data_IF_014258266457
#
_entry.id   IF_014258266457
#
_cell.length_a   1.000
_cell.length_b   1.000
_cell.length_c   1.000
_cell.angle_alpha   90.00
_cell.angle_beta   90.00
_cell.angle_gamma   90.00
#
_symmetry.space_group_name_H-M   'P 1'
#
loop_
_entity.id
_entity.type
_entity.pdbx_description
1 polymer ?
#
# COMPACT_ATOMS: atom_id res chain seq x y z
N UNK A 1 36.63 -22.22 -13.89
CA UNK A 1 37.34 -21.36 -12.30
C UNK A 1 36.21 -20.31 -12.31
N UNK A 2 35.20 -20.97 -11.07
CA UNK A 2 34.22 -20.63 -10.12
C UNK A 2 34.49 -20.79 -8.66
N UNK A 3 34.24 -19.99 -8.04
CA UNK A 3 34.54 -19.94 -6.56
C UNK A 3 33.41 -20.57 -5.84
N UNK A 4 33.74 -21.69 -4.95
CA UNK A 4 32.23 -23.00 -4.24
C UNK A 4 31.93 -21.79 -2.44
N UNK A 5 31.59 -21.11 -3.02
CA UNK A 5 31.23 -20.52 -1.29
C UNK A 5 29.67 -20.50 -1.25
N UNK A 6 28.99 -21.15 -2.27
CA UNK A 6 27.55 -20.76 -1.74
C UNK A 6 26.62 -22.03 -1.66
N UNK A 7 27.19 -22.97 -1.03
CA UNK A 7 26.37 -24.52 -0.89
C UNK A 7 26.55 -24.80 0.42
N UNK A 8 27.48 -23.60 1.59
CA UNK A 8 27.14 -24.24 3.04
C UNK A 8 26.51 -22.97 3.71
N UNK A 9 25.96 -22.86 3.70
CA UNK A 9 24.42 -22.45 4.67
C UNK A 9 23.14 -22.44 4.54
N UNK A 10 23.12 -24.11 4.70
CA UNK A 10 22.09 -24.40 5.24
C UNK A 10 22.84 -25.43 6.24
N UNK A 11 21.40 -25.85 7.33
CA UNK A 11 21.60 -26.59 8.22
C UNK A 11 22.56 -25.34 9.45
N UNK A 12 22.42 -24.92 9.76
CA UNK A 12 22.01 -24.22 11.39
C UNK A 12 20.62 -23.75 11.63
N UNK A 13 20.06 -24.55 11.74
CA UNK A 13 18.69 -24.27 12.61
C UNK A 13 18.10 -25.62 13.34
N UNK A 14 18.50 -25.83 14.04
CA UNK A 14 18.44 -26.84 15.32
C UNK A 14 18.95 -26.45 16.38
N UNK A 15 17.52 -26.05 17.69
CA UNK A 15 17.72 -26.31 18.66
C UNK A 15 18.27 -25.25 19.38
N UNK A 16 17.70 -23.76 19.58
CA UNK A 16 17.30 -23.29 20.94
C UNK A 16 15.83 -23.37 21.38
N UNK A 17 15.59 -24.63 22.09
CA UNK A 17 14.64 -24.31 22.65
C UNK A 17 14.30 -23.34 23.78
N UNK A 18 14.09 -22.07 23.72
CA UNK A 18 13.94 -21.34 24.55
C UNK A 18 13.43 -21.29 25.47
N UNK A 19 13.75 -22.08 26.56
CA UNK A 19 13.08 -21.85 27.79
C UNK A 19 13.36 -20.66 28.66
N UNK A 20 12.14 -19.85 28.57
CA UNK A 20 12.69 -18.45 29.58
C UNK A 20 12.57 -19.10 30.88
N UNK A 21 13.20 -19.12 31.37
CA UNK A 21 13.67 -18.96 33.02
C UNK A 21 13.23 -17.88 33.73
N UNK A 22 13.06 -17.88 35.37
CA UNK A 22 12.61 -16.70 36.32
C UNK A 22 13.58 -15.65 35.86
N UNK A 23 15.00 -15.71 35.66
CA UNK A 23 15.92 -14.66 35.30
C UNK A 23 16.05 -14.16 33.94
N UNK A 24 15.21 -14.41 33.12
CA UNK A 24 15.50 -14.48 31.93
C UNK A 24 14.25 -13.16 31.25
N UNK A 25 13.23 -13.16 32.37
CA UNK A 25 12.24 -12.13 32.24
C UNK A 25 11.96 -10.68 32.70
N UNK A 26 12.61 -10.06 31.48
CA UNK A 26 12.81 -8.37 32.12
C UNK A 26 11.76 -8.07 33.10
N UNK A 27 11.87 -6.90 34.28
CA UNK A 27 11.34 -6.32 35.20
C UNK A 27 9.52 -5.52 34.03
N UNK A 28 8.75 -5.56 34.39
CA UNK A 28 7.63 -4.59 33.60
C UNK A 28 7.21 -5.38 32.88
N UNK A 29 7.61 -6.38 32.10
CA UNK A 29 7.26 -7.40 30.80
C UNK A 29 6.37 -8.45 31.51
N UNK A 30 6.29 -8.95 30.52
CA UNK A 30 4.92 -10.04 30.48
C UNK A 30 5.86 -11.64 29.52
N UNK A 31 6.23 -12.50 29.89
CA UNK A 31 7.16 -13.07 29.15
C UNK A 31 6.15 -14.85 29.49
N UNK A 32 6.40 -15.79 28.16
CA UNK A 32 6.00 -16.56 27.79
C UNK A 32 6.46 -18.03 28.29
N UNK A 33 6.20 -18.78 29.00
CA UNK A 33 7.05 -19.79 29.63
C UNK A 33 7.03 -20.99 28.77
N UNK A 34 7.95 -21.62 28.35
CA UNK A 34 8.14 -22.77 27.59
C UNK A 34 7.24 -23.55 26.51
N UNK A 35 6.61 -23.05 26.25
CA UNK A 35 5.63 -23.64 24.86
C UNK A 35 5.75 -22.44 23.49
N UNK A 36 5.55 -23.29 22.52
CA UNK A 36 5.40 -22.43 21.31
C UNK A 36 4.56 -22.15 20.43
N UNK A 37 3.47 -21.67 21.32
CA UNK A 37 2.02 -21.30 21.33
C UNK A 37 2.11 -20.19 20.35
N UNK A 38 1.50 -19.74 19.58
CA UNK A 38 1.73 -18.67 18.64
C UNK A 38 0.28 -18.13 19.27
N UNK A 39 0.51 -17.14 20.50
CA UNK A 39 -0.11 -16.12 21.18
C UNK A 39 -0.31 -14.87 20.83
N UNK A 40 -1.61 -14.29 20.10
CA UNK A 40 -2.15 -12.92 19.95
C UNK A 40 -2.46 -11.85 21.22
N UNK A 41 -1.22 -11.17 21.53
CA UNK A 41 -2.39 -10.29 22.49
C UNK A 41 -2.49 -8.77 21.43
N UNK A 42 -3.72 -8.65 22.37
CA UNK A 42 -4.33 -7.55 21.70
C UNK A 42 -5.49 -6.94 22.57
N UNK A 43 -5.06 -5.17 22.49
CA UNK A 43 -5.38 -4.13 23.52
C UNK A 43 -7.77 -4.11 23.43
N UNK A 44 -8.42 -4.15 24.53
CA UNK A 44 -9.70 -3.96 24.17
C UNK A 44 -10.11 -2.98 25.18
N UNK A 45 -10.54 -1.85 25.23
CA UNK A 45 -10.69 -0.41 25.85
C UNK A 45 -9.25 0.16 26.45
N UNK A 46 -8.55 -0.25 26.10
CA UNK A 46 -7.10 0.57 26.89
C UNK A 46 -7.54 0.13 28.61
N UNK A 47 -7.98 -1.27 28.44
CA UNK A 47 -7.47 -1.67 29.94
C UNK A 47 -7.71 -3.12 30.36
N UNK A 48 -7.88 -3.71 29.27
CA UNK A 48 -7.96 -5.25 28.95
C UNK A 48 -7.22 -5.78 27.89
N UNK A 49 -6.00 -6.69 28.10
CA UNK A 49 -5.44 -7.96 27.61
C UNK A 49 -6.35 -8.88 26.84
N UNK A 50 -6.79 -9.15 25.63
CA UNK A 50 -7.50 -9.90 25.33
C UNK A 50 -5.93 -10.83 24.43
N UNK A 51 -5.69 -11.98 25.07
CA UNK A 51 -5.02 -12.93 24.77
C UNK A 51 -5.47 -14.01 23.98
N UNK A 52 -5.34 -14.13 22.40
CA UNK A 52 -5.64 -15.42 21.65
C UNK A 52 -4.85 -16.36 21.24
N UNK A 53 -4.90 -17.67 21.39
CA UNK A 53 -4.34 -18.75 20.50
C UNK A 53 -5.42 -19.90 20.19
N UNK A 54 -4.69 -20.37 19.34
CA UNK A 54 -5.36 -21.56 18.73
C UNK A 54 -4.53 -23.42 19.26
N UNK A 55 -5.32 -24.08 19.19
CA UNK A 55 -5.23 -25.08 19.94
C UNK A 55 -5.96 -26.56 19.24
N UNK A 56 -5.57 -27.47 19.45
CA UNK A 56 -5.55 -29.16 19.17
C UNK A 56 -6.26 -30.14 19.95
N UNK A 57 -5.55 -29.52 21.44
CA UNK A 57 -5.96 -30.38 22.38
C UNK A 57 -7.04 -30.30 23.19
N UNK A 58 -7.88 -31.04 23.89
CA UNK A 58 -9.57 -30.75 24.53
C UNK A 58 -8.54 -30.00 25.98
N UNK A 59 -7.79 -29.59 26.18
CA UNK A 59 -7.24 -28.90 27.20
C UNK A 59 -5.99 -28.28 26.72
N UNK A 60 -5.76 -27.11 26.83
CA UNK A 60 -4.23 -26.33 26.70
C UNK A 60 -4.13 -25.30 27.88
N UNK A 61 -3.04 -25.02 28.34
CA UNK A 61 -2.22 -24.16 29.65
C UNK A 61 -1.33 -23.34 28.98
N UNK A 62 -1.53 -22.02 28.81
CA UNK A 62 -1.24 -20.79 28.82
C UNK A 62 0.18 -20.89 30.05
N UNK A 63 0.75 -20.48 29.79
CA UNK A 63 2.12 -20.05 31.30
C UNK A 63 2.89 -19.00 30.97
N UNK A 64 2.54 -17.20 31.79
CA UNK A 64 2.93 -16.24 31.57
C UNK A 64 4.46 -15.89 32.92
N UNK A 65 4.97 -15.45 32.79
CA UNK A 65 5.91 -14.92 33.82
C UNK A 65 5.73 -13.39 33.74
N UNK A 66 5.65 -12.84 34.72
CA UNK A 66 5.13 -11.37 35.04
C UNK A 66 6.23 -10.94 36.44
N UNK A 67 6.73 -10.11 36.54
CA UNK A 67 7.68 -9.52 37.83
C UNK A 67 7.98 -10.85 38.99
N UNK A 68 8.70 -11.72 38.45
CA UNK A 68 8.79 -13.22 39.21
C UNK A 68 7.83 -13.95 39.33
N UNK A 69 7.09 -14.10 38.83
CA UNK A 69 5.52 -14.85 39.65
C UNK A 69 5.07 -15.35 38.47
N UNK A 70 4.98 -16.73 37.79
CA UNK A 70 4.40 -17.72 37.13
C UNK A 70 3.12 -17.84 37.24
N UNK A 71 2.32 -17.28 36.28
CA UNK A 71 0.65 -17.76 36.11
C UNK A 71 0.59 -18.70 35.02
N UNK A 72 -0.15 -19.56 35.44
CA UNK A 72 -1.19 -20.52 34.65
C UNK A 72 -2.40 -20.46 34.24
N UNK A 73 -2.19 -20.16 33.28
CA UNK A 73 -4.18 -20.12 32.29
C UNK A 73 -4.32 -21.01 31.62
N UNK A 74 -5.85 -21.95 32.05
CA UNK A 74 -6.01 -22.96 31.29
C UNK A 74 -7.22 -23.13 30.91
N UNK A 75 -7.33 -23.30 29.33
CA UNK A 75 -8.55 -23.67 28.65
C UNK A 75 -8.99 -24.74 28.22
N UNK A 76 -10.37 -25.17 28.79
CA UNK A 76 -10.60 -26.75 28.40
C UNK A 76 -12.22 -26.92 27.99
N UNK A 77 -12.60 -27.98 27.60
CA UNK A 77 -14.26 -27.93 26.87
C UNK A 77 -15.12 -28.07 28.27
N UNK A 78 -14.82 -28.57 29.48
CA UNK A 78 -15.79 -28.81 30.90
C UNK A 78 -15.59 -28.09 32.06
N UNK A 79 -15.06 -26.76 31.42
CA UNK A 79 -14.58 -26.07 32.66
C UNK A 79 -15.11 -25.28 34.04
N UNK A 80 -14.60 -26.59 34.82
CA UNK A 80 -14.27 -26.00 36.22
C UNK A 80 -12.99 -25.84 36.86
N UNK A 81 -12.15 -24.46 36.66
CA UNK A 81 -10.97 -24.49 37.52
C UNK A 81 -10.85 -24.65 38.89
N UNK A 82 -10.03 -25.11 39.45
CA UNK A 82 -9.23 -25.34 40.53
C UNK A 82 -9.04 -23.97 41.08
N UNK A 83 -9.19 -22.94 40.54
CA UNK A 83 -8.28 -21.65 40.97
C UNK A 83 -9.40 -20.38 40.85
N UNK A 84 -10.09 -20.00 41.97
CA UNK A 84 -10.68 -18.99 41.80
C UNK A 84 -10.98 -17.69 41.26
N UNK A 85 -9.68 -17.24 41.26
CA UNK A 85 -9.38 -15.98 40.95
C UNK A 85 -9.41 -15.02 39.36
N UNK A 86 -9.21 -16.14 38.77
CA UNK A 86 -9.14 -15.85 37.10
C UNK A 86 -10.80 -16.37 36.07
N UNK A 87 -12.33 -16.02 35.97
CA UNK A 87 -12.91 -15.93 35.39
C UNK A 87 -13.16 -14.97 33.45
N UNK A 88 -13.38 -15.49 32.86
CA UNK A 88 -14.09 -15.67 31.93
C UNK A 88 -13.63 -16.42 30.25
N UNK A 89 -14.87 -17.15 30.09
CA UNK A 89 -14.75 -18.09 28.73
C UNK A 89 -15.86 -18.28 27.76
N UNK A 90 -15.64 -17.73 26.76
CA UNK A 90 -16.66 -18.03 25.69
C UNK A 90 -15.89 -18.81 24.87
N UNK A 91 -16.83 -20.06 24.32
CA UNK A 91 -17.71 -19.75 22.99
C UNK A 91 -18.39 -21.14 23.28
N UNK A 92 -19.40 -21.81 22.69
CA UNK A 92 -19.92 -23.00 22.52
C UNK A 92 -19.38 -24.07 21.34
N UNK A 93 -18.38 -24.67 21.27
CA UNK A 93 -18.11 -25.67 20.46
C UNK A 93 -17.89 -26.75 21.22
N UNK A 94 -18.26 -27.70 20.69
CA UNK A 94 -18.08 -29.43 20.94
C UNK A 94 -16.48 -29.92 20.76
N UNK A 95 -16.27 -29.31 19.80
CA UNK A 95 -14.16 -29.17 20.28
C UNK A 95 -13.31 -28.12 20.54
N UNK A 96 -12.48 -27.88 21.09
CA UNK A 96 -11.12 -26.99 21.42
C UNK A 96 -10.73 -26.78 20.51
N UNK A 97 -10.74 -25.21 19.60
CA UNK A 97 -10.22 -24.94 18.35
C UNK A 97 -9.26 -23.59 18.79
N UNK A 98 -9.95 -22.49 19.19
CA UNK A 98 -9.30 -21.70 19.50
C UNK A 98 -9.77 -21.43 21.26
N UNK A 99 -8.77 -20.39 22.03
CA UNK A 99 -8.86 -20.41 23.26
C UNK A 99 -8.53 -18.61 23.47
N UNK A 100 -9.38 -18.09 24.31
CA UNK A 100 -9.23 -16.53 24.86
C UNK A 100 -9.25 -16.40 25.97
N UNK A 101 -8.14 -15.63 26.56
CA UNK A 101 -7.87 -15.23 28.28
C UNK A 101 -8.58 -13.18 27.93
N UNK A 102 -8.70 -12.95 29.22
CA UNK A 102 -9.27 -11.42 29.05
C UNK A 102 -8.40 -11.01 30.64
N UNK A 103 -7.51 -10.32 30.68
CA UNK A 103 -6.25 -10.01 32.09
C UNK A 103 -6.79 -8.31 32.26
N UNK A 104 -7.22 -7.83 33.14
CA UNK A 104 -8.11 -6.81 33.15
C UNK A 104 -6.85 -6.23 33.87
N UNK A 105 -6.78 -4.98 33.30
CA UNK A 105 -5.60 -3.70 34.91
C UNK A 105 -5.97 -3.85 35.98
N UNK A 106 -6.90 -3.98 36.80
CA UNK A 106 -7.40 -4.20 37.87
C UNK A 106 -6.67 -6.08 38.45
N UNK A 107 -7.14 -6.43 37.76
CA UNK A 107 -5.65 -7.93 37.83
C UNK A 107 -4.27 -7.45 37.82
N UNK A 108 -3.76 -6.78 37.45
CA UNK A 108 -2.39 -6.36 37.24
C UNK A 108 -1.91 -5.09 37.72
N UNK A 109 -2.65 -4.23 38.56
CA UNK A 109 -2.37 -3.23 39.60
C UNK A 109 -1.84 -4.47 41.20
N UNK A 110 -1.69 -5.33 41.13
CA UNK A 110 -0.89 -5.99 42.37
C UNK A 110 0.67 -5.50 41.99
N UNK A 111 1.14 -4.86 40.98
CA UNK A 111 2.30 -5.00 40.84
C UNK A 111 2.37 -3.21 40.00
N UNK A 112 3.70 -2.67 40.81
CA UNK A 112 4.03 -1.21 41.35
C UNK A 112 4.21 -0.70 39.96
N UNK A 113 4.16 0.62 39.57
CA UNK A 113 3.95 1.37 38.68
C UNK A 113 5.74 2.51 39.10
N UNK A 114 6.50 2.51 37.85
CA UNK A 114 7.23 3.53 37.58
C UNK A 114 7.98 3.52 36.43
N UNK A 115 8.27 5.43 35.76
CA UNK A 115 8.48 5.57 34.28
C UNK A 115 9.91 5.79 33.99
N UNK A 116 10.32 5.92 32.61
CA UNK A 116 9.53 6.18 31.53
C UNK A 116 10.90 5.10 30.21
N UNK A 117 10.49 4.58 29.46
CA UNK A 117 11.38 4.58 28.36
C UNK A 117 11.12 4.44 26.76
N UNK A 118 11.56 5.18 26.21
CA UNK A 118 10.75 5.17 24.11
C UNK A 118 11.38 3.57 23.58
N UNK A 119 10.47 2.73 22.71
CA UNK A 119 10.37 2.32 21.77
C UNK A 119 9.36 2.44 20.92
N UNK A 120 9.23 2.16 19.48
CA UNK A 120 8.36 1.51 18.48
C UNK A 120 8.68 0.30 18.23
N UNK A 121 7.55 -1.03 18.37
CA UNK A 121 8.21 -1.91 17.86
C UNK A 121 7.09 -2.92 17.67
N UNK A 122 6.71 -3.30 16.28
CA UNK A 122 6.17 -4.45 15.47
C UNK A 122 6.87 -5.20 15.19
N UNK A 123 6.62 -6.51 15.56
CA UNK A 123 6.87 -7.75 15.44
C UNK A 123 6.39 -9.10 16.23
N UNK A 124 5.76 -9.93 15.32
CA UNK A 124 5.59 -11.07 15.67
C UNK A 124 6.92 -11.27 16.38
N UNK A 125 6.84 -12.41 17.14
CA UNK A 125 8.27 -13.05 18.05
C UNK A 125 9.33 -12.18 19.26
N UNK A 126 8.48 -11.39 19.92
CA UNK A 126 8.70 -11.09 20.90
C UNK A 126 8.94 -11.95 22.23
N UNK A 127 9.67 -12.79 22.70
CA UNK A 127 8.53 -14.02 23.93
C UNK A 127 8.54 -13.21 25.12
N UNK A 128 8.68 -11.83 25.38
CA UNK A 128 7.98 -10.76 26.08
C UNK A 128 7.65 -9.50 25.78
N UNK A 129 6.58 -9.11 26.31
CA UNK A 129 5.33 -7.65 26.20
C UNK A 129 5.29 -6.98 27.34
N UNK A 130 4.93 -5.74 26.82
CA UNK A 130 4.74 -4.80 28.08
C UNK A 130 3.21 -3.89 27.75
N UNK A 131 2.17 -4.04 28.69
CA UNK A 131 1.28 -3.57 29.12
C UNK A 131 1.20 -2.05 27.89
N UNK A 132 1.93 -1.05 28.77
CA UNK A 132 2.23 -0.17 27.99
C UNK A 132 2.55 0.48 26.35
N UNK A 133 3.32 -0.30 25.63
CA UNK A 133 3.33 -1.15 24.76
C UNK A 133 2.43 -1.04 23.74
N UNK A 134 1.42 -2.30 23.94
CA UNK A 134 -0.02 -3.08 23.68
C UNK A 134 -0.99 -2.21 23.74
N UNK A 135 -1.03 -1.46 24.77
CA UNK A 135 -2.10 -0.75 25.11
C UNK A 135 -1.98 0.96 25.33
N UNK A 136 -1.21 1.20 24.14
CA UNK A 136 -0.62 2.57 24.25
C UNK A 136 -1.89 3.64 24.29
N UNK A 137 -1.87 4.51 25.23
CA UNK A 137 -2.71 5.53 25.46
C UNK A 137 -3.72 5.99 24.15
N UNK A 138 -4.02 5.52 23.11
CA UNK A 138 -4.40 6.15 21.89
C UNK A 138 -5.85 6.33 21.81
N UNK A 139 -6.38 7.65 21.65
CA UNK A 139 -7.84 7.69 21.88
C UNK A 139 -8.54 7.16 20.63
N UNK A 140 -9.83 7.04 21.04
CA UNK A 140 -10.30 6.07 19.76
C UNK A 140 -10.47 6.94 18.85
N UNK A 141 -10.49 8.16 19.18
CA UNK A 141 -10.33 9.08 17.89
C UNK A 141 -8.99 9.47 17.24
N UNK A 142 -8.19 9.16 17.88
CA UNK A 142 -6.65 9.17 16.89
C UNK A 142 -6.69 7.60 16.10
N UNK A 143 -7.24 6.31 16.61
CA UNK A 143 -7.07 5.22 16.10
C UNK A 143 -8.23 5.78 14.39
N UNK A 144 -9.21 6.50 14.67
CA UNK A 144 -10.38 6.36 13.69
C UNK A 144 -9.53 7.67 12.65
N UNK A 145 -8.53 8.48 13.15
CA UNK A 145 -8.28 8.95 11.99
C UNK A 145 -7.13 8.62 11.08
N UNK A 146 -6.50 7.22 12.14
CA UNK A 146 -4.98 7.52 11.44
C UNK A 146 -5.37 5.84 10.37
N UNK A 147 -6.70 5.23 10.75
CA UNK A 147 -7.69 4.37 9.95
C UNK A 147 -8.08 5.41 8.69
N UNK A 148 -8.44 6.52 9.00
CA UNK A 148 -9.23 7.49 7.61
C UNK A 148 -7.75 8.03 6.51
N UNK A 149 -6.95 8.57 7.37
CA UNK A 149 -6.03 8.99 6.36
C UNK A 149 -5.49 7.71 5.41
N UNK A 150 -5.22 6.36 6.40
CA UNK A 150 -5.15 5.30 5.33
C UNK A 150 -6.11 4.97 4.37
N UNK A 151 -7.32 5.12 4.47
CA UNK A 151 -8.38 4.81 3.50
C UNK A 151 -8.07 5.81 2.35
N UNK A 152 -8.21 7.23 2.82
CA UNK A 152 -7.73 8.54 2.02
C UNK A 152 -6.68 8.57 0.83
N UNK A 153 -5.52 8.00 1.93
CA UNK A 153 -4.15 7.67 0.80
C UNK A 153 -4.42 6.68 -0.03
N UNK A 154 -4.81 5.28 0.29
CA UNK A 154 -5.19 4.32 -0.99
C UNK A 154 -6.05 5.03 -2.48
N UNK A 155 -7.10 5.77 -1.84
CA UNK A 155 -8.33 6.84 -2.64
C UNK A 155 -8.05 7.60 -3.58
N UNK A 156 -6.99 8.62 -2.95
CA UNK A 156 -6.32 9.27 -3.65
C UNK A 156 -5.19 8.51 -4.81
N UNK A 157 -4.47 7.77 -4.35
CA UNK A 157 -3.56 6.47 -4.88
C UNK A 157 -4.40 6.52 -6.52
N UNK A 158 -5.62 5.38 -6.27
CA UNK A 158 -5.85 5.25 -7.34
C UNK A 158 -6.69 6.15 -8.11
N UNK A 159 -7.31 7.06 -7.62
CA UNK A 159 -7.70 8.59 -8.34
C UNK A 159 -6.48 8.95 -9.30
N UNK A 160 -5.28 9.31 -8.66
CA UNK A 160 -4.27 9.66 -9.69
C UNK A 160 -3.13 9.14 -10.49
N UNK A 161 -3.13 7.53 -9.86
CA UNK A 161 -2.60 7.20 -10.55
C UNK A 161 -3.40 5.99 -12.00
N UNK A 162 -4.44 5.92 -11.49
CA UNK A 162 -4.98 4.70 -12.25
C UNK A 162 -6.06 5.88 -13.40
N UNK A 163 -5.95 7.05 -12.91
CA UNK A 163 -7.35 8.02 -14.00
C UNK A 163 -6.66 9.21 -14.35
N UNK A 164 -6.26 10.00 -13.45
CA UNK A 164 -5.64 11.27 -14.00
C UNK A 164 -4.33 11.16 -14.75
N UNK A 165 -3.42 10.46 -13.83
CA UNK A 165 -2.37 10.39 -14.85
C UNK A 165 -2.14 9.59 -16.15
N UNK A 166 -2.89 8.39 -16.19
CA UNK A 166 -2.91 7.74 -18.02
C UNK A 166 -4.02 8.49 -18.66
N UNK A 167 -4.91 9.56 -17.74
CA UNK A 167 -5.54 10.40 -19.06
C UNK A 167 -4.60 11.50 -19.95
N UNK A 168 -3.66 12.16 -18.62
CA UNK A 168 -3.21 12.86 -18.94
C UNK A 168 -2.06 12.03 -20.41
N UNK A 169 -1.42 10.73 -20.20
CA UNK A 169 -0.90 10.39 -21.09
C UNK A 169 -1.25 10.40 -22.62
N UNK A 170 -2.59 9.97 -22.57
CA UNK A 170 -3.81 9.65 -23.68
C UNK A 170 -4.10 11.21 -24.49
N UNK A 171 -4.27 12.11 -23.67
CA UNK A 171 -4.21 13.72 -23.97
C UNK A 171 -3.12 14.31 -24.82
N UNK A 172 -1.55 13.74 -24.45
CA UNK A 172 -0.33 13.59 -25.17
C UNK A 172 -0.38 13.22 -26.34
N UNK A 173 -0.81 11.95 -26.07
CA UNK A 173 -1.05 11.05 -27.21
C UNK A 173 -1.80 11.04 -28.57
N UNK A 174 -3.05 10.96 -28.20
CA UNK A 174 -4.07 11.51 -28.88
C UNK A 174 -4.11 12.63 -29.19
N UNK A 175 -4.56 13.56 -28.63
CA UNK A 175 -5.08 14.85 -28.21
C UNK A 175 -4.31 15.72 -29.44
N UNK A 176 -3.29 15.38 -29.36
CA UNK A 176 -2.53 16.48 -30.56
C UNK A 176 -3.12 16.41 -31.94
N UNK A 177 -3.66 15.00 -32.56
CA UNK A 177 -4.69 14.59 -34.16
C UNK A 177 -5.89 15.43 -33.78
N UNK A 178 -6.43 15.15 -32.19
CA UNK A 178 -7.65 14.83 -32.12
C UNK A 178 -8.37 16.66 -32.53
N UNK A 179 -7.08 17.55 -31.84
CA UNK A 179 -7.11 18.91 -31.77
C UNK A 179 -6.29 20.00 -32.37
N UNK A 180 -5.76 19.32 -33.24
CA UNK A 180 -4.87 20.38 -34.22
C UNK A 180 -4.53 21.70 -34.52
N UNK A 181 -6.12 22.02 -34.43
CA UNK A 181 -6.69 23.41 -34.81
C UNK A 181 -7.47 23.98 -33.80
N UNK A 182 -7.46 23.44 -32.65
CA UNK A 182 -8.05 23.74 -31.50
C UNK A 182 -7.07 24.54 -30.46
N UNK A 183 -7.19 25.91 -30.16
CA UNK A 183 -6.23 26.72 -29.20
C UNK A 183 -7.08 27.00 -27.81
N UNK A 184 -6.59 27.26 -26.75
CA UNK A 184 -7.10 27.46 -25.35
C UNK A 184 -6.04 28.50 -24.84
N UNK A 185 -6.35 29.80 -24.21
CA UNK A 185 -5.23 30.50 -23.79
C UNK A 185 -3.66 30.48 -24.54
N UNK A 186 -4.15 30.79 -26.08
CA UNK A 186 -2.78 30.52 -27.05
C UNK A 186 -2.02 28.96 -27.30
N UNK A 187 -2.16 28.39 -26.74
CA UNK A 187 -1.64 26.80 -26.11
C UNK A 187 -2.63 25.96 -27.24
N UNK A 188 -2.46 25.01 -27.41
CA UNK A 188 -2.79 23.71 -27.99
C UNK A 188 -3.86 23.33 -27.02
N UNK A 189 -5.05 22.83 -27.14
CA UNK A 189 -5.95 22.06 -25.99
C UNK A 189 -5.22 21.01 -25.99
N UNK A 190 -4.77 20.02 -26.62
CA UNK A 190 -4.66 18.65 -26.48
C UNK A 190 -3.19 18.90 -25.24
N UNK A 191 -2.64 20.07 -24.82
CA UNK A 191 -1.63 20.42 -24.00
C UNK A 191 -1.93 20.60 -22.65
N UNK A 192 -3.01 21.44 -22.67
CA UNK A 192 -3.85 22.31 -21.59
C UNK A 192 -4.40 20.79 -21.11
N UNK A 193 -5.18 19.94 -21.09
CA UNK A 193 -5.44 18.51 -20.83
C UNK A 193 -4.80 17.82 -20.30
N UNK A 194 -3.44 17.77 -21.57
CA UNK A 194 -2.19 16.91 -20.78
C UNK A 194 -2.02 17.53 -19.17
N UNK A 195 -1.48 19.16 -19.07
CA UNK A 195 -0.88 19.23 -17.99
C UNK A 195 -1.96 19.47 -16.73
N UNK A 196 -3.28 19.70 -16.94
CA UNK A 196 -4.17 20.10 -15.93
C UNK A 196 -4.63 18.41 -15.33
N UNK A 197 -4.70 17.03 -16.75
CA UNK A 197 -4.36 15.94 -15.85
C UNK A 197 -3.38 15.66 -15.20
N UNK A 198 -1.95 15.81 -15.53
CA UNK A 198 -1.05 15.58 -14.99
C UNK A 198 -1.03 16.46 -13.74
N UNK A 199 -1.20 17.33 -13.38
CA UNK A 199 -1.23 18.44 -12.63
C UNK A 199 -1.94 17.99 -11.23
N UNK A 200 -3.27 17.63 -11.57
CA UNK A 200 -4.29 17.25 -10.45
C UNK A 200 -3.45 15.57 -10.64
N UNK A 201 -3.44 14.99 -11.05
CA UNK A 201 -2.73 13.46 -10.73
C UNK A 201 -1.91 13.90 -9.45
N UNK A 202 -0.79 14.28 -9.51
CA UNK A 202 0.32 14.99 -8.97
C UNK A 202 -0.09 15.43 -7.35
N UNK A 203 -0.82 16.37 -7.80
CA UNK A 203 -1.69 16.65 -6.25
C UNK A 203 -2.43 15.86 -5.76
N UNK A 204 -2.46 14.49 -5.73
CA UNK A 204 -3.63 13.66 -5.74
C UNK A 204 -2.58 13.07 -4.91
N UNK A 205 -1.48 12.42 -5.53
CA UNK A 205 -0.35 11.82 -5.12
C UNK A 205 -0.06 11.99 -4.14
N UNK A 206 0.64 13.48 -4.28
CA UNK A 206 1.62 14.45 -2.78
C UNK A 206 0.46 14.82 -1.71
N UNK A 207 -0.74 14.97 -1.65
CA UNK A 207 -2.01 14.84 -0.42
C UNK A 207 -1.52 13.70 -0.05
N UNK A 208 -1.78 12.11 -0.97
CA UNK A 208 -1.57 11.10 -0.51
C UNK A 208 -0.41 10.29 0.37
N UNK A 209 0.81 10.83 0.24
CA UNK A 209 1.53 10.67 0.70
C UNK A 209 1.90 11.66 1.98
N UNK A 210 1.30 12.60 2.05
CA UNK A 210 1.24 13.32 3.46
C UNK A 210 0.00 13.01 4.83
N UNK A 211 -1.20 12.52 4.07
CA UNK A 211 -1.73 11.34 4.50
C UNK A 211 -1.24 10.25 5.74
N UNK A 212 -0.52 9.39 4.42
CA UNK A 212 0.11 8.33 4.81
C UNK A 212 1.53 8.67 6.00
N UNK A 213 2.11 9.56 5.28
CA UNK A 213 3.10 10.11 6.40
C UNK A 213 2.63 10.18 7.87
N UNK A 214 1.42 11.10 7.71
CA UNK A 214 0.97 11.44 9.25
C UNK A 214 0.33 10.39 9.78
N UNK A 215 -0.36 9.17 8.79
CA UNK A 215 -0.93 7.97 9.43
C UNK A 215 -0.24 6.95 10.47
N UNK A 216 1.28 7.28 9.98
CA UNK A 216 2.11 6.22 10.19
C UNK A 216 3.32 7.20 11.30
N UNK A 217 2.53 8.27 11.96
CA UNK A 217 3.65 9.35 12.87
C UNK A 217 5.17 9.45 12.12
N UNK A 218 5.00 10.28 10.78
CA UNK A 218 6.60 9.80 9.72
C UNK A 218 7.48 9.03 9.91
N UNK A 219 6.66 7.90 10.28
CA UNK A 219 7.83 6.58 10.80
C UNK A 219 8.43 5.95 9.06
N UNK A 220 9.78 5.77 8.58
CA UNK A 220 9.69 5.39 7.45
C UNK A 220 9.23 3.68 7.88
N UNK A 221 8.82 2.83 7.18
CA UNK A 221 8.26 1.85 6.56
C UNK A 221 9.43 1.31 5.58
N UNK A 222 9.85 1.66 4.63
CA UNK A 222 10.55 0.93 3.60
C UNK A 222 11.34 -0.18 3.65
N UNK A 223 12.65 -0.02 2.50
CA UNK A 223 13.57 -1.00 3.12
C UNK A 223 14.70 -0.22 3.77
N UNK A 224 15.38 -1.43 5.00
CA UNK A 224 15.99 -0.92 6.23
C UNK A 224 15.06 -0.98 7.54
N UNK A 225 13.59 -1.03 7.09
CA UNK A 225 12.60 -0.63 8.46
C UNK A 225 11.87 -2.00 8.98
N UNK A 226 11.42 -2.25 9.98
CA UNK A 226 10.96 -3.39 10.98
C UNK A 226 9.45 -3.51 10.66
N UNK A 227 9.21 -3.11 9.13
CA UNK A 227 8.01 -3.29 8.39
C UNK A 227 8.21 -4.86 8.22
N UNK A 228 6.69 -5.09 7.78
CA UNK A 228 6.58 -6.62 7.07
C UNK A 228 6.92 -6.24 5.29
N UNK A 229 7.84 -7.84 4.46
CA UNK A 229 8.19 -7.72 3.34
C UNK A 229 7.88 -7.09 2.93
N UNK A 230 6.27 -6.88 2.31
CA UNK A 230 5.50 -6.52 0.98
C UNK A 230 5.52 -4.69 1.23
N UNK A 231 4.93 -5.00 2.71
CA UNK A 231 5.32 -3.06 3.01
C UNK A 231 6.53 -2.21 3.06
N UNK A 232 7.63 -3.16 2.95
CA UNK A 232 8.83 -2.60 2.32
C UNK A 232 8.70 -2.07 0.85
N UNK A 233 8.39 -3.34 0.36
CA UNK A 233 8.18 -3.15 -0.91
C UNK A 233 7.30 -1.89 -1.87
N UNK A 234 6.05 -2.27 -1.30
CA UNK A 234 5.48 -1.01 -1.49
C UNK A 234 5.44 0.30 -1.21
N UNK A 235 6.18 0.90 -0.11
CA UNK A 235 6.79 1.88 0.24
C UNK A 235 7.87 2.46 -0.50
N UNK A 236 8.88 1.68 -0.73
CA UNK A 236 9.73 1.90 -1.58
C UNK A 236 9.74 2.25 -3.08
N UNK A 237 8.36 1.63 -3.62
CA UNK A 237 8.33 1.31 -4.89
C UNK A 237 6.97 3.10 -5.16
N UNK A 238 6.31 2.97 -4.72
CA UNK A 238 5.47 4.14 -3.91
C UNK A 238 6.13 5.22 -3.84
N UNK A 239 7.18 5.57 -3.20
CA UNK A 239 8.24 6.68 -2.66
C UNK A 239 8.93 7.19 -3.97
N UNK A 240 9.21 5.88 -4.63
CA UNK A 240 10.24 6.41 -5.91
C UNK A 240 9.59 6.87 -6.80
N UNK A 241 8.24 5.99 -7.23
CA UNK A 241 7.50 6.75 -8.34
C UNK A 241 6.89 8.02 -7.85
N UNK A 242 6.56 8.61 -6.99
CA UNK A 242 5.84 9.95 -6.48
C UNK A 242 7.37 10.66 -6.54
N UNK A 243 8.36 10.54 -5.88
CA UNK A 243 9.95 11.47 -6.60
C UNK A 243 9.42 11.61 -8.08
N UNK A 244 9.71 10.40 -8.91
CA UNK A 244 10.11 10.41 -10.23
C UNK A 244 8.71 11.51 -11.55
N UNK A 245 7.65 11.20 -10.37
CA UNK A 245 6.34 12.13 -10.69
C UNK A 245 6.18 13.76 -10.02
N UNK A 246 6.97 13.72 -9.06
CA UNK A 246 7.32 15.50 -8.46
C UNK A 246 7.88 15.98 -9.68
N UNK A 247 9.16 15.12 -10.12
CA UNK A 247 9.89 15.79 -10.74
C UNK A 247 9.61 16.51 -12.13
N UNK A 248 8.85 15.98 -12.19
CA UNK A 248 7.68 16.01 -14.18
C UNK A 248 7.41 17.17 -13.93
N UNK A 249 6.83 17.90 -13.38
CA UNK A 249 6.33 19.61 -13.11
C UNK A 249 7.81 20.62 -13.34
N UNK A 250 8.54 20.36 -12.30
CA UNK A 250 9.73 20.45 -12.00
C UNK A 250 10.56 20.61 -13.34
N UNK A 251 10.98 19.69 -14.14
CA UNK A 251 11.67 19.40 -15.15
C UNK A 251 10.81 20.58 -16.22
N UNK A 252 9.45 20.10 -16.67
CA UNK A 252 8.57 20.85 -17.64
C UNK A 252 9.09 22.17 -17.18
N UNK A 253 9.57 22.78 -16.20
CA UNK A 253 9.61 24.31 -16.10
C UNK A 253 10.98 24.69 -16.78
N UNK A 254 12.28 23.68 -16.69
CA UNK A 254 13.35 24.25 -17.50
C UNK A 254 13.09 23.81 -18.90
N UNK A 255 11.46 23.50 -19.40
CA UNK A 255 11.77 23.45 -21.07
C UNK A 255 12.01 24.28 -21.82
N UNK A 256 12.79 23.84 -23.02
CA UNK A 256 13.54 24.98 -23.76
C UNK A 256 12.44 24.84 -24.88
N UNK A 257 12.52 26.58 -25.50
CA UNK A 257 11.82 26.32 -26.84
C UNK A 257 11.53 25.84 -27.52
N UNK A 258 10.51 25.39 -28.93
CA UNK A 258 10.50 24.66 -29.24
C UNK A 258 11.77 24.37 -30.26
N UNK A 259 12.16 24.85 -31.26
CA UNK A 259 13.46 25.44 -32.16
C UNK A 259 14.81 25.14 -31.58
N UNK A 260 14.79 24.85 -30.67
CA UNK A 260 16.00 24.32 -29.59
C UNK A 260 16.83 22.94 -30.21
N UNK A 261 17.48 22.44 -30.35
CA UNK A 261 18.15 21.02 -30.62
C UNK A 261 17.56 20.12 -29.13
N UNK A 262 18.05 20.90 -28.12
CA UNK A 262 17.96 20.00 -26.72
C UNK A 262 16.46 19.84 -26.20
N UNK A 263 15.45 20.45 -27.13
CA UNK A 263 13.62 19.94 -26.96
C UNK A 263 14.16 18.47 -27.38
N UNK A 264 14.62 17.60 -28.13
CA UNK A 264 14.45 16.03 -28.04
C UNK A 264 15.02 15.67 -26.76
N UNK A 265 15.65 16.05 -26.41
CA UNK A 265 16.41 15.30 -25.26
C UNK A 265 15.41 14.95 -23.78
N UNK A 266 15.01 16.62 -23.66
CA UNK A 266 14.26 17.08 -22.44
C UNK A 266 12.48 16.29 -22.96
N UNK A 267 11.89 16.34 -24.27
CA UNK A 267 11.30 15.65 -24.52
C UNK A 267 11.02 14.06 -24.46
N UNK A 268 12.18 13.34 -24.61
CA UNK A 268 12.83 11.73 -24.41
C UNK A 268 13.10 11.56 -23.19
N UNK A 269 13.60 12.62 -22.41
CA UNK A 269 14.01 12.30 -20.66
C UNK A 269 12.18 11.93 -20.22
N UNK A 270 11.63 13.30 -20.14
CA UNK A 270 10.77 13.28 -19.59
C UNK A 270 9.22 12.48 -19.69
N UNK A 271 9.76 11.28 -21.08
CA UNK A 271 8.63 10.59 -21.59
C UNK A 271 9.51 9.64 -20.91
N UNK A 272 10.43 8.87 -20.99
CA UNK A 272 11.62 7.65 -19.70
C UNK A 272 10.93 8.51 -18.21
N UNK A 273 11.37 9.05 -17.73
CA UNK A 273 10.89 9.47 -15.85
C UNK A 273 9.53 9.08 -16.13
N UNK A 274 8.67 9.33 -16.89
CA UNK A 274 7.23 9.12 -16.72
C UNK A 274 6.88 7.76 -16.69
N UNK A 275 7.52 7.55 -17.44
CA UNK A 275 6.72 5.73 -18.19
C UNK A 275 7.74 5.15 -16.34
N UNK A 276 8.64 5.37 -15.82
CA UNK A 276 9.29 4.49 -15.09
C UNK A 276 8.34 5.02 -13.56
N UNK A 277 7.80 6.21 -13.12
CA UNK A 277 7.37 6.68 -12.68
C UNK A 277 6.04 5.92 -12.33
N UNK A 278 5.38 5.65 -13.64
CA UNK A 278 4.16 4.55 -14.11
C UNK A 278 3.94 3.35 -13.47
N UNK A 279 5.32 3.14 -13.96
CA UNK A 279 5.49 1.28 -13.78
C UNK A 279 5.94 1.14 -12.11
N UNK A 280 6.45 1.64 -11.87
CA UNK A 280 6.62 1.53 -9.80
C UNK A 280 5.44 2.33 -9.73
N UNK A 281 4.47 3.15 -9.36
CA UNK A 281 3.08 3.01 -9.03
C UNK A 281 2.90 1.60 -9.41
N UNK A 282 2.20 1.15 -11.08
CA UNK A 282 1.16 0.06 -10.99
C UNK A 282 1.72 -0.27 -10.18
N UNK A 283 3.26 -1.42 -10.18
CA UNK A 283 3.78 -2.22 -9.16
C UNK A 283 3.51 -2.06 -7.78
N UNK A 284 3.48 -1.33 -7.07
CA UNK A 284 2.98 -0.72 -5.12
C UNK A 284 1.49 -0.64 -5.34
N UNK A 285 0.80 -0.33 -6.45
CA UNK A 285 -0.88 -0.77 -6.22
C UNK A 285 -1.04 -2.17 -6.62
N UNK A 286 -0.48 -3.18 -7.32
CA UNK A 286 -0.29 -4.68 -7.27
C UNK A 286 -0.08 -5.46 -5.81
N UNK A 287 0.81 -5.09 -5.58
CA UNK A 287 1.33 -5.37 -3.95
C UNK A 287 0.33 -5.14 -3.02
N UNK A 288 -0.24 -3.83 -3.02
CA UNK A 288 -1.76 -3.19 -2.46
C UNK A 288 -2.37 -4.24 -2.48
N UNK A 289 -3.15 -4.59 -4.01
CA UNK A 289 -4.06 -5.53 -3.76
C UNK A 289 -4.07 -6.62 -3.74
N UNK A 290 -2.99 -7.22 -3.79
CA UNK A 290 -2.65 -8.88 -3.43
C UNK A 290 -2.30 -9.24 -1.91
N UNK A 291 -1.71 -7.93 -1.27
CA UNK A 291 -1.26 -7.61 0.02
C UNK A 291 -1.75 -7.75 1.11
N UNK A 292 -2.55 -6.79 1.08
CA UNK A 292 -2.95 -5.36 1.92
C UNK A 292 -4.41 -6.38 2.07
N UNK A 293 -4.93 -7.43 3.01
CA UNK A 293 -6.29 -8.06 2.93
C UNK A 293 -7.17 -6.88 4.42
N UNK A 294 -7.00 -5.79 5.03
CA UNK A 294 -7.26 -5.38 5.83
C UNK A 294 -8.16 -4.07 4.91
N UNK A 295 -7.59 -3.44 3.56
CA UNK A 295 -7.29 -2.32 3.12
C UNK A 295 -8.46 -2.82 1.67
N UNK A 296 -8.16 -4.39 1.41
CA UNK A 296 -8.82 -4.74 0.48
C UNK A 296 -9.60 -6.17 0.48
N UNK A 297 -10.67 -6.25 0.09
CA UNK A 297 -11.68 -7.72 0.43
C UNK A 297 -11.78 -8.87 -0.73
N UNK A 298 -11.47 -8.60 -1.83
CA UNK A 298 -11.59 -9.70 -2.68
C UNK A 298 -10.29 -9.34 -3.89
N UNK A 299 -9.26 -10.01 -3.74
CA UNK A 299 -7.90 -9.73 -4.42
C UNK A 299 -8.10 -9.91 -5.58
N UNK A 300 -8.99 -10.56 -6.46
CA UNK A 300 -9.24 -11.42 -7.67
C UNK A 300 -9.43 -9.82 -8.58
N UNK A 301 -11.12 -9.46 -7.76
CA UNK A 301 -11.51 -8.29 -7.99
C UNK A 301 -10.70 -7.23 -8.57
N UNK A 302 -9.83 -6.85 -7.20
CA UNK A 302 -8.76 -5.72 -7.24
C UNK A 302 -7.93 -5.73 -7.72
N UNK A 303 -7.52 -6.75 -8.51
CA UNK A 303 -6.13 -6.76 -8.95
C UNK A 303 -6.93 -6.81 -10.77
N UNK A 304 -8.13 -7.83 -11.00
CA UNK A 304 -8.54 -7.14 -12.19
C UNK A 304 -9.11 -5.85 -12.51
N UNK A 305 -9.49 -5.06 -11.85
CA UNK A 305 -9.81 -3.78 -11.71
C UNK A 305 -8.65 -3.01 -12.09
N UNK A 306 -7.61 -3.01 -11.16
CA UNK A 306 -5.81 -2.78 -11.08
C UNK A 306 -5.40 -2.96 -12.44
N UNK A 307 -5.71 -3.76 -13.31
CA UNK A 307 -5.53 -4.56 -14.52
C UNK A 307 -5.56 -3.75 -15.52
N UNK A 308 -6.99 -3.12 -15.89
CA UNK A 308 -7.99 -2.20 -16.76
C UNK A 308 -7.16 -1.24 -17.22
N UNK A 309 -6.23 -0.22 -16.34
CA UNK A 309 -5.94 0.87 -16.63
C UNK A 309 -4.40 0.46 -17.49
N UNK A 310 -3.39 -1.02 -17.16
CA UNK A 310 -2.52 -0.81 -17.79
C UNK A 310 -2.45 -1.54 -19.35
N UNK A 311 -3.60 -2.78 -19.13
CA UNK A 311 -4.16 -3.45 -20.39
C UNK A 311 -4.17 -2.45 -21.17
N UNK A 312 -4.83 -1.37 -21.08
CA UNK A 312 -5.48 -0.35 -21.90
C UNK A 312 -3.98 0.69 -22.24
N UNK A 313 -3.51 0.73 -21.29
CA UNK A 313 -2.14 1.27 -22.06
C UNK A 313 -1.69 0.69 -22.84
N UNK A 314 -1.48 -0.49 -22.77
CA UNK A 314 -0.36 -1.90 -23.21
C UNK A 314 -1.63 -2.09 -24.92
N UNK A 315 -2.37 -1.99 -24.72
CA UNK A 315 -2.95 -2.22 -26.01
C UNK A 315 -3.31 -0.76 -26.73
N UNK A 316 -3.31 0.19 -26.04
CA UNK A 316 -3.11 1.89 -26.92
C UNK A 316 -1.49 1.45 -27.95
N UNK A 317 -0.75 1.53 -26.79
CA UNK A 317 0.53 0.97 -27.35
C UNK A 317 0.87 0.19 -28.36
N UNK A 318 0.31 -1.16 -28.12
CA UNK A 318 0.23 -1.92 -29.67
C UNK A 318 -0.26 -1.54 -30.99
N UNK A 319 -1.27 -0.91 -30.51
CA UNK A 319 -2.36 -0.12 -31.82
C UNK A 319 -1.55 0.65 -32.13
N UNK A 320 -0.99 1.55 -31.99
CA UNK A 320 -0.08 2.56 -32.64
C UNK A 320 1.00 1.89 -33.45
N UNK A 321 1.91 0.97 -32.87
CA UNK A 321 2.85 0.34 -33.11
C UNK A 321 2.65 0.09 -34.41
N UNK A 322 1.20 -0.95 -34.80
CA UNK A 322 0.57 -0.99 -36.09
C UNK A 322 0.51 0.02 -36.73
N UNK A 323 -0.07 1.48 -36.40
CA UNK A 323 -0.69 2.34 -37.33
C UNK A 323 0.69 3.30 -37.93
N UNK A 324 1.83 2.73 -37.23
CA UNK A 324 2.92 3.63 -37.07
C UNK A 324 3.41 3.11 -38.25
N UNK A 325 3.75 1.16 -38.00
CA UNK A 325 4.39 0.63 -39.31
C UNK A 325 3.65 0.52 -40.65
N UNK A 326 1.97 0.95 -40.65
CA UNK A 326 1.31 1.09 -42.20
C UNK A 326 1.69 2.27 -42.44
N UNK A 327 2.69 3.21 -42.28
CA UNK A 327 2.79 4.65 -42.45
C UNK A 327 1.38 5.25 -41.91
N UNK A 328 0.14 4.88 -42.15
CA UNK A 328 -1.20 5.50 -41.50
C UNK A 328 -0.76 6.10 -40.47
N UNK A 329 0.09 6.42 -39.27
CA UNK A 329 0.68 7.37 -38.27
C UNK A 329 2.30 7.75 -38.52
N UNK A 330 2.93 8.40 -38.87
CA UNK A 330 3.87 9.09 -38.86
C UNK A 330 3.32 9.38 -37.67
N UNK A 331 4.80 8.91 -36.06
CA UNK A 331 4.98 9.24 -35.26
C UNK A 331 5.29 11.20 -35.46
N UNK A 332 4.20 11.86 -34.81
CA UNK A 332 5.03 13.02 -34.25
C UNK A 332 6.21 13.53 -33.88
N UNK A 333 6.79 13.27 -34.17
CA UNK A 333 8.41 13.77 -34.25
C UNK A 333 8.58 15.43 -33.92
N UNK A 334 8.92 14.95 -32.74
CA UNK A 334 9.55 16.60 -32.16
C UNK A 334 10.29 17.59 -32.71
N UNK A 335 10.18 18.12 -34.18
CA UNK A 335 10.63 18.79 -35.29
C UNK A 335 9.53 20.26 -35.30
N UNK A 336 9.49 21.00 -35.23
CA UNK A 336 9.10 22.41 -35.27
C UNK A 336 8.67 22.96 -36.12
N UNK A 337 8.93 22.33 -37.40
CA UNK A 337 8.38 22.60 -39.25
C UNK A 337 6.96 22.24 -39.09
N UNK A 338 6.53 23.13 -40.38
CA UNK A 338 5.26 23.12 -40.09
C UNK A 338 4.43 22.38 -41.16
N UNK A 339 3.60 21.50 -41.02
CA UNK A 339 3.41 20.13 -41.67
C UNK A 339 2.61 21.49 -43.09
N UNK A 340 3.72 20.36 -44.34
CA UNK A 340 2.96 20.72 -45.73
C UNK A 340 1.58 20.47 -46.09
N UNK A 341 0.63 21.28 -46.13
CA UNK A 341 -0.59 21.29 -46.51
C UNK A 341 -0.76 20.52 -47.52
N UNK A 342 -1.28 19.58 -46.87
CA UNK A 342 -2.17 17.90 -48.22
C UNK A 342 -3.02 17.70 -47.46
N UNK A 343 -4.18 16.80 -48.64
CA UNK A 343 -5.32 15.75 -48.05
C UNK A 343 -6.28 16.39 -47.07
N UNK A 344 -7.79 17.67 -47.41
CA UNK A 344 -8.23 18.11 -46.56
C UNK A 344 -9.77 17.24 -46.50
N UNK A 345 -9.76 15.98 -47.22
CA UNK A 345 -11.24 15.54 -47.27
C UNK A 345 -10.94 14.37 -46.71
N UNK A 346 -10.34 13.59 -45.81
CA UNK A 346 -10.35 12.75 -45.27
C UNK A 346 -10.44 12.71 -43.72
N UNK A 347 -10.92 13.52 -43.04
CA UNK A 347 -10.29 14.13 -42.06
C UNK A 347 -11.55 14.15 -40.67
N UNK A 348 -12.67 14.13 -41.07
CA UNK A 348 -13.56 14.69 -40.31
C UNK A 348 -13.96 13.13 -39.19
N UNK A 349 -14.94 12.35 -40.24
CA UNK A 349 -15.28 10.88 -39.87
C UNK A 349 -13.99 10.25 -39.05
N UNK A 350 -12.71 10.41 -39.65
CA UNK A 350 -11.90 10.07 -38.76
C UNK A 350 -11.45 10.24 -37.50
N UNK A 351 -11.41 11.70 -37.09
CA UNK A 351 -11.02 12.73 -36.08
C UNK A 351 -11.95 12.13 -35.04
N UNK A 352 -13.56 12.08 -35.67
CA UNK A 352 -14.78 11.76 -34.26
C UNK A 352 -14.02 10.24 -33.97
N UNK A 353 -13.84 9.50 -34.83
CA UNK A 353 -13.78 8.10 -34.61
C UNK A 353 -12.57 8.40 -32.49
N UNK A 354 -11.43 8.58 -33.11
CA UNK A 354 -10.52 8.80 -32.60
C UNK A 354 -10.43 9.77 -31.34
N UNK A 355 -10.99 10.99 -31.46
CA UNK A 355 -12.26 11.50 -30.12
C UNK A 355 -13.15 11.01 -29.35
N UNK A 356 -13.95 9.44 -29.79
CA UNK A 356 -15.10 8.89 -29.54
C UNK A 356 -14.03 7.81 -28.73
N UNK A 357 -13.22 7.60 -28.99
CA UNK A 357 -12.23 6.40 -28.43
C UNK A 357 -11.24 7.32 -27.19
N UNK A 358 -11.10 8.03 -27.60
CA UNK A 358 -9.91 8.78 -26.32
C UNK A 358 -11.06 8.86 -25.08
N UNK A 359 -12.34 9.49 -25.13
CA UNK A 359 -13.20 9.94 -24.29
C UNK A 359 -13.94 8.42 -23.35
N UNK A 360 -13.88 7.15 -24.82
CA UNK A 360 -14.41 6.08 -24.25
C UNK A 360 -13.27 5.22 -23.25
N UNK A 361 -11.62 5.66 -23.63
CA UNK A 361 -10.91 5.49 -22.88
C UNK A 361 -10.35 5.85 -21.26
N UNK A 362 -10.97 7.30 -21.27
CA UNK A 362 -11.26 7.72 -20.00
C UNK A 362 -12.35 7.51 -19.26
N UNK A 363 -13.28 7.23 -19.72
CA UNK A 363 -14.52 7.00 -18.85
C UNK A 363 -14.52 5.81 -18.72
N UNK A 364 -13.25 4.56 -18.88
CA UNK A 364 -13.13 3.31 -18.82
C UNK A 364 -12.18 3.25 -17.17
N UNK A 365 -11.24 4.46 -17.67
CA UNK A 365 -10.23 4.71 -16.48
C UNK A 365 -10.89 5.24 -15.31
N UNK A 366 -12.28 5.95 -15.36
CA UNK A 366 -12.54 6.73 -14.70
C UNK A 366 -13.40 5.56 -13.48
N UNK A 367 -14.45 5.16 -14.11
CA UNK A 367 -14.87 3.93 -14.02
C UNK A 367 -14.11 2.71 -13.05
N UNK A 368 -13.34 2.22 -13.99
CA UNK A 368 -12.05 1.15 -12.76
C UNK A 368 -11.43 2.16 -11.50
N UNK A 369 -11.10 3.47 -11.81
CA UNK A 369 -10.51 4.02 -10.43
C UNK A 369 -11.81 4.55 -8.99
N UNK A 370 -13.04 5.12 -9.60
CA UNK A 370 -14.20 4.86 -8.46
C UNK A 370 -14.60 3.89 -8.56
N UNK A 371 -14.75 2.60 -9.09
CA UNK A 371 -15.30 1.52 -8.56
C UNK A 371 -14.37 1.14 -7.78
N UNK A 372 -12.66 0.89 -7.32
CA UNK A 372 -11.93 0.53 -6.07
C UNK A 372 -11.25 1.32 -5.31
N UNK A 373 -11.57 2.66 -5.77
CA UNK A 373 -12.47 3.58 -4.37
C UNK A 373 -13.54 3.41 -3.62
N UNK A 374 -14.52 3.14 -4.26
CA UNK A 374 -15.82 2.95 -3.12
C UNK A 374 -15.60 1.63 -2.54
N UNK A 375 -14.84 0.32 -3.51
CA UNK A 375 -14.21 -0.69 -2.68
C UNK A 375 -13.80 -0.53 -1.03
N UNK A 376 -12.25 0.25 -1.46
CA UNK A 376 -11.44 0.85 -0.43
C UNK A 376 -12.50 1.78 0.44
N UNK A 377 -13.87 2.65 0.19
CA UNK A 377 -14.32 3.41 1.25
C UNK A 377 -14.96 2.50 2.06
N UNK A 378 -16.44 1.56 1.18
CA UNK A 378 -17.32 1.01 2.22
C UNK A 378 -16.40 -0.67 3.03
N UNK A 379 -15.22 -0.98 2.57
CA UNK A 379 -14.63 -1.86 3.44
C UNK A 379 -14.93 -1.46 5.19
N UNK A 380 -15.36 -2.39 6.13
CA UNK A 380 -15.39 -1.78 7.40
C UNK A 380 -14.22 -2.46 7.91
N UNK A 381 -13.81 -2.12 8.80
CA UNK A 381 -12.50 -2.16 9.58
C UNK A 381 -13.09 -3.08 11.05
N UNK A 382 -13.68 -4.10 11.24
CA UNK A 382 -13.83 -5.08 12.17
C UNK A 382 -12.69 -6.06 12.51
#
# INVERSE_FOLDING_TARGET
MFHPEIVLIFLIFSIDSLVLTKESCPKDTFCFAGQQINITATCIDNKVISLKWNTTEDKSTVRIWNNGHLHNYVCSVNGTSPDPSYKKFIDYSKKLRNCEIQVTMAQMFMFQKDEISFLDYNKEKSPYFKFSEICKNSTSWEKFWKKLLVKVHAILMLIGWLFFIPSGFLFARFGKKSFENLKILNLPIWFQFHRTFTFLGVSCISISIFCIFFAKNFTWRGTGSDAWYWSQWHTDLGTISTILAVSQPLNSLLRCPPSNSSRQTFNWSHRIIGLLSYTFAVSAVYIAALKYRKTWSEPTLEVILASFPTFLGFSTWILFSVLESKGEYKAVEMTDLPPSSSSSNQSNSQNLYKTSWLFTCIGILLGAATSLSILVASKNND
#
